data_IF_590690104669
#
_entry.id   IF_590690104669
#
_cell.length_a   1.000
_cell.length_b   1.000
_cell.length_c   1.000
_cell.angle_alpha   90.00
_cell.angle_beta   90.00
_cell.angle_gamma   90.00
#
_symmetry.space_group_name_H-M   'P 1'
#
loop_
_entity.id
_entity.type
_entity.pdbx_description
1 polymer ?
#
# COMPACT_ATOMS: atom_id res chain seq x y z
N UNK A 1 18.77 1.52 -17.14
CA UNK A 1 18.48 2.59 -16.18
C UNK A 1 16.88 1.69 -15.77
N UNK A 2 17.02 1.73 -14.53
CA UNK A 2 16.02 0.95 -13.76
C UNK A 2 14.84 1.91 -13.70
N UNK A 3 13.44 1.75 -14.67
CA UNK A 3 12.51 2.44 -14.83
C UNK A 3 11.71 3.20 -13.57
N UNK A 4 12.02 2.14 -12.31
CA UNK A 4 11.42 2.16 -11.03
C UNK A 4 11.96 2.81 -10.40
N UNK A 5 13.31 3.87 -10.64
CA UNK A 5 14.48 4.68 -10.29
C UNK A 5 14.13 5.89 -11.08
N UNK A 6 13.78 5.64 -12.17
CA UNK A 6 13.36 7.13 -12.62
C UNK A 6 12.98 7.99 -12.38
N UNK A 7 12.45 9.38 -13.01
CA UNK A 7 11.42 10.50 -12.76
C UNK A 7 10.28 9.93 -12.64
N UNK A 8 9.83 10.66 -11.76
CA UNK A 8 7.97 10.74 -11.77
C UNK A 8 7.44 10.52 -13.31
N UNK A 9 8.46 11.44 -14.01
CA UNK A 9 7.45 12.44 -15.36
C UNK A 9 7.46 10.77 -16.20
N UNK A 10 9.18 10.30 -16.29
CA UNK A 10 9.31 9.24 -17.02
C UNK A 10 8.30 8.18 -16.76
N UNK A 11 8.16 7.95 -16.00
CA UNK A 11 7.25 6.60 -15.29
C UNK A 11 5.92 6.72 -15.74
N UNK A 12 5.07 8.50 -15.39
CA UNK A 12 4.12 8.46 -15.91
C UNK A 12 4.09 8.37 -17.72
N UNK A 13 4.91 9.09 -18.27
CA UNK A 13 5.40 9.16 -19.48
C UNK A 13 5.10 7.28 -19.99
N UNK A 14 5.73 6.46 -19.48
CA UNK A 14 5.85 5.19 -20.10
C UNK A 14 4.67 4.61 -19.80
N UNK A 15 3.81 4.76 -18.73
CA UNK A 15 2.49 4.47 -18.38
C UNK A 15 1.46 4.64 -19.15
N UNK A 16 1.71 6.72 -19.40
CA UNK A 16 0.50 6.93 -21.00
C UNK A 16 0.35 5.73 -22.31
N UNK A 17 1.92 5.40 -22.11
CA UNK A 17 2.53 3.91 -23.52
C UNK A 17 1.71 3.15 -23.44
N UNK A 18 1.75 2.51 -22.28
CA UNK A 18 1.87 1.34 -21.92
C UNK A 18 -0.34 1.33 -21.69
N UNK A 19 -0.65 2.06 -21.79
CA UNK A 19 -2.59 1.98 -21.42
C UNK A 19 -3.52 2.44 -22.40
N UNK A 20 -2.66 2.83 -23.63
CA UNK A 20 -3.00 2.55 -24.96
C UNK A 20 -3.34 1.00 -25.53
N UNK A 21 -2.37 0.07 -25.06
CA UNK A 21 -2.49 -1.44 -25.14
C UNK A 21 -3.06 -2.54 -23.79
N UNK A 22 -3.56 -1.72 -23.08
CA UNK A 22 -4.03 -2.20 -21.72
C UNK A 22 -5.88 -2.63 -22.20
N UNK A 23 -6.04 -3.31 -21.80
CA UNK A 23 -7.57 -4.12 -21.77
C UNK A 23 -8.28 -3.14 -20.64
N UNK A 24 -9.28 -2.67 -21.01
CA UNK A 24 -10.34 -2.04 -19.86
C UNK A 24 -11.43 -2.62 -19.52
N UNK A 25 -11.32 -3.38 -18.07
CA UNK A 25 -12.62 -3.97 -17.60
C UNK A 25 -13.83 -3.55 -17.54
N UNK A 26 -15.40 -3.97 -17.72
CA UNK A 26 -16.26 -3.34 -16.81
C UNK A 26 -16.31 -2.60 -15.95
N UNK A 27 -15.56 -2.85 -14.65
CA UNK A 27 -15.50 -2.03 -13.38
C UNK A 27 -14.18 -1.24 -13.30
N UNK A 28 -13.94 -0.75 -14.25
CA UNK A 28 -12.97 0.78 -13.95
C UNK A 28 -11.55 0.61 -13.87
N UNK A 29 -11.13 -1.48 -14.15
CA UNK A 29 -9.96 -1.98 -14.00
C UNK A 29 -9.06 -2.07 -15.11
N UNK A 30 -8.12 -1.58 -15.11
CA UNK A 30 -6.96 -2.34 -16.48
C UNK A 30 -6.82 -3.45 -16.19
N UNK A 31 -6.21 -4.46 -17.02
CA UNK A 31 -5.40 -5.41 -16.84
C UNK A 31 -4.42 -5.58 -18.44
N UNK A 32 -3.31 -6.10 -17.69
CA UNK A 32 -2.28 -6.39 -18.97
C UNK A 32 -1.79 -7.91 -19.03
N UNK A 33 -1.38 -8.38 -19.88
CA UNK A 33 -1.01 -9.65 -19.73
C UNK A 33 0.17 -9.83 -20.18
N UNK A 34 1.64 -10.31 -19.72
CA UNK A 34 2.75 -11.02 -19.66
C UNK A 34 2.83 -12.26 -19.35
N UNK A 35 4.04 -12.52 -20.19
CA UNK A 35 4.54 -13.91 -20.70
C UNK A 35 5.88 -13.82 -19.29
N UNK A 36 6.48 -12.52 -19.62
CA UNK A 36 7.43 -12.72 -18.64
C UNK A 36 6.98 -12.43 -17.00
N UNK A 37 7.52 -13.34 -16.37
CA UNK A 37 7.21 -12.85 -14.97
C UNK A 37 8.13 -11.80 -13.98
N UNK A 38 9.44 -11.32 -14.81
CA UNK A 38 10.40 -10.49 -14.19
C UNK A 38 9.33 -9.20 -14.64
N UNK A 39 9.20 -9.34 -16.04
CA UNK A 39 8.30 -7.97 -16.38
C UNK A 39 7.30 -7.59 -15.88
N UNK A 40 6.56 -8.45 -16.04
CA UNK A 40 5.20 -8.33 -14.75
C UNK A 40 5.22 -7.69 -13.18
N UNK A 41 6.37 -8.03 -12.70
CA UNK A 41 6.52 -7.62 -11.35
C UNK A 41 7.16 -6.41 -11.38
N UNK A 42 8.09 -5.59 -12.53
CA UNK A 42 8.50 -4.52 -12.39
C UNK A 42 7.24 -3.52 -12.94
N UNK A 43 6.22 -4.20 -13.47
CA UNK A 43 5.35 -3.37 -14.11
C UNK A 43 4.39 -2.48 -12.79
N UNK A 44 4.39 -4.14 -12.20
CA UNK A 44 3.41 -3.30 -10.79
C UNK A 44 4.00 -2.48 -9.83
N UNK A 45 5.57 -2.84 -9.98
CA UNK A 45 6.11 -2.18 -9.05
C UNK A 45 5.96 -0.34 -9.57
N UNK A 46 6.43 0.38 -10.84
CA UNK A 46 5.84 0.93 -11.69
C UNK A 46 4.53 1.47 -10.99
N UNK A 47 3.74 0.97 -11.36
CA UNK A 47 2.27 1.15 -11.15
C UNK A 47 2.37 1.86 -9.60
N UNK A 48 2.60 0.79 -8.36
CA UNK A 48 2.63 1.36 -7.42
C UNK A 48 3.35 2.46 -6.87
N UNK A 49 4.35 2.68 -7.58
CA UNK A 49 5.34 4.15 -7.24
C UNK A 49 4.47 5.53 -7.78
N UNK A 50 3.60 4.98 -8.21
CA UNK A 50 2.97 6.61 -9.38
C UNK A 50 1.29 6.09 -8.12
N UNK A 51 1.20 5.55 -7.21
CA UNK A 51 -0.10 5.91 -6.66
C UNK A 51 -1.20 4.98 -7.03
N UNK A 52 -0.65 3.67 -8.13
CA UNK A 52 -1.95 2.83 -8.61
C UNK A 52 -2.03 1.83 -7.05
N UNK A 53 -3.33 0.85 -7.50
CA UNK A 53 -3.24 -0.48 -6.88
C UNK A 53 -2.88 -1.51 -7.73
N UNK A 54 -1.64 -2.57 -7.64
CA UNK A 54 -1.80 -3.30 -8.70
C UNK A 54 -1.47 -4.51 -8.42
N UNK A 55 -1.85 -5.31 -9.30
CA UNK A 55 -2.23 -6.96 -8.05
C UNK A 55 -1.66 -7.95 -9.69
N UNK A 56 -0.86 -8.95 -8.86
CA UNK A 56 -0.32 -9.63 -9.90
C UNK A 56 -0.90 -11.12 -9.33
N UNK A 57 -1.35 -11.58 -10.80
CA UNK A 57 -2.10 -13.43 -10.50
C UNK A 57 -1.56 -14.18 -11.81
N UNK A 58 -0.89 -15.19 -11.40
CA UNK A 58 -0.51 -16.31 -12.51
C UNK A 58 -1.39 -17.42 -13.03
N UNK A 59 -1.59 -17.67 -13.72
CA UNK A 59 -2.51 -18.26 -14.68
C UNK A 59 -1.77 -19.15 -15.58
N UNK A 60 -2.22 -20.97 -15.63
CA UNK A 60 -1.58 -21.77 -16.88
C UNK A 60 -2.56 -21.87 -17.21
N UNK A 61 -2.37 -21.04 -18.92
CA UNK A 61 -2.92 -21.59 -19.86
C UNK A 61 -3.52 -23.39 -20.01
N UNK A 62 -4.25 -23.74 -21.56
CA UNK A 62 -4.47 -24.88 -21.90
C UNK A 62 -2.45 -25.02 -22.66
N UNK A 63 -2.18 -25.78 -21.81
CA UNK A 63 -0.65 -26.22 -22.29
C UNK A 63 0.27 -25.77 -21.26
N UNK A 64 1.53 -25.71 -21.39
CA UNK A 64 2.76 -25.51 -20.39
C UNK A 64 3.16 -23.81 -20.22
N UNK A 65 2.22 -22.90 -21.30
CA UNK A 65 2.68 -21.49 -21.33
C UNK A 65 1.98 -21.08 -20.06
N UNK A 66 2.70 -19.61 -19.66
CA UNK A 66 2.49 -19.45 -18.10
C UNK A 66 2.17 -17.79 -18.47
N UNK A 67 0.73 -17.73 -17.87
CA UNK A 67 0.65 -16.40 -17.97
C UNK A 67 0.46 -15.53 -16.84
N UNK A 68 0.92 -13.77 -16.74
CA UNK A 68 0.61 -13.24 -15.54
C UNK A 68 -0.20 -11.84 -15.65
N UNK A 69 -1.19 -11.78 -15.50
CA UNK A 69 -2.07 -11.04 -15.29
C UNK A 69 -1.72 -10.08 -14.37
N UNK A 70 -1.46 -8.61 -14.98
CA UNK A 70 -0.99 -7.54 -13.99
C UNK A 70 -2.36 -6.78 -14.05
N UNK A 71 -3.13 -6.62 -13.02
CA UNK A 71 -4.61 -6.14 -12.66
C UNK A 71 -4.34 -4.83 -11.95
N UNK A 72 -4.70 -3.77 -12.55
CA UNK A 72 -4.76 -2.20 -11.71
C UNK A 72 -5.94 -1.60 -11.46
N UNK A 73 -5.53 -0.16 -11.14
CA UNK A 73 -6.75 0.83 -10.81
C UNK A 73 -5.87 2.08 -10.41
N UNK A 74 -6.34 3.48 -10.85
CA UNK A 74 -5.72 4.44 -10.46
C UNK A 74 -7.07 4.87 -9.17
N UNK A 75 -6.84 6.16 -7.86
CA UNK A 75 -6.94 6.75 -7.41
C UNK A 75 -7.38 8.23 -8.28
N UNK A 76 -8.78 8.51 -8.57
CA UNK A 76 -8.74 9.48 -9.15
C UNK A 76 -8.41 10.92 -8.08
N UNK A 77 -7.90 10.52 -7.11
CA UNK A 77 -7.58 12.02 -6.05
C UNK A 77 -6.02 12.33 -6.47
N UNK A 78 -5.44 11.09 -6.78
CA UNK A 78 -4.14 11.32 -7.02
C UNK A 78 -3.43 10.78 -8.77
N UNK A 79 -4.66 10.68 -9.42
CA UNK A 79 -4.15 10.55 -10.43
C UNK A 79 -5.35 11.61 -11.48
N UNK A 80 -5.05 12.68 -11.96
CA UNK A 80 -5.16 13.66 -12.72
C UNK A 80 -5.32 13.12 -14.03
N UNK A 81 -4.87 12.14 -14.54
CA UNK A 81 -4.07 11.82 -16.01
C UNK A 81 -5.06 10.50 -16.63
N UNK A 82 -5.77 9.94 -15.53
CA UNK A 82 -6.91 8.86 -16.01
C UNK A 82 -8.34 9.37 -15.61
N UNK A 83 -9.32 9.71 -16.18
CA UNK A 83 -10.68 9.92 -15.66
C UNK A 83 -10.72 8.77 -15.73
N UNK A 84 -11.56 8.09 -14.21
CA UNK A 84 -12.07 6.61 -13.99
C UNK A 84 -13.44 7.07 -14.44
N UNK A 85 -14.00 6.04 -14.96
CA UNK A 85 -15.74 5.80 -15.02
C UNK A 85 -15.87 5.23 -14.03
N UNK A 86 -15.78 4.91 -12.88
CA UNK A 86 -15.74 3.98 -11.63
C UNK A 86 -14.75 4.71 -10.73
N UNK A 87 -15.23 5.20 -9.65
CA UNK A 87 -14.34 5.29 -8.46
C UNK A 87 -14.24 4.03 -7.63
N UNK A 88 -12.76 3.16 -8.15
CA UNK A 88 -13.19 2.24 -7.01
C UNK A 88 -12.56 2.81 -5.51
N UNK A 89 -13.29 1.61 -4.35
CA UNK A 89 -12.59 2.39 -2.86
C UNK A 89 -11.63 1.42 -3.03
N UNK A 90 -10.51 2.51 -2.60
CA UNK A 90 -9.09 1.87 -2.42
C UNK A 90 -8.89 1.92 -0.94
N UNK A 91 -9.12 0.78 -0.52
CA UNK A 91 -9.44 0.23 0.90
C UNK A 91 -8.50 -0.74 0.82
N UNK A 92 -7.59 -1.16 2.30
CA UNK A 92 -6.25 -1.94 2.53
C UNK A 92 -6.77 -2.75 4.01
N UNK A 93 -6.82 -4.33 4.00
CA UNK A 93 -7.28 -4.58 4.69
C UNK A 93 -6.34 -5.73 5.23
N UNK A 94 -6.10 -5.64 6.44
CA UNK A 94 -5.38 -7.01 7.32
C UNK A 94 -6.04 -8.12 6.94
N UNK A 95 -5.74 -8.65 6.29
CA UNK A 95 -6.00 -10.62 5.60
C UNK A 95 -6.15 -11.57 7.22
N UNK A 96 -4.67 -11.39 7.60
CA UNK A 96 -4.37 -12.11 8.68
C UNK A 96 -2.80 -11.29 9.55
N UNK A 97 -3.12 -12.02 10.83
CA UNK A 97 -1.71 -11.55 11.35
C UNK A 97 -1.17 -12.94 12.04
N UNK A 98 -0.14 -13.31 11.81
CA UNK A 98 0.52 -14.87 12.27
C UNK A 98 1.64 -14.43 13.05
N UNK A 99 1.57 -15.20 14.41
CA UNK A 99 2.64 -15.43 15.41
C UNK A 99 3.40 -16.15 14.48
N UNK A 100 4.83 -15.46 14.68
CA UNK A 100 6.30 -15.91 14.61
C UNK A 100 7.26 -16.59 15.69
N UNK A 101 7.73 -18.20 15.56
CA UNK A 101 7.57 -19.17 16.09
C UNK A 101 9.36 -18.29 17.20
N UNK A 102 9.89 -17.84 16.00
CA UNK A 102 11.63 -17.41 15.92
C UNK A 102 11.44 -15.71 16.35
N UNK A 103 11.44 -14.88 18.00
CA UNK A 103 11.61 -13.41 17.56
C UNK A 103 13.00 -12.99 16.66
N UNK A 104 12.52 -12.16 15.93
CA UNK A 104 13.00 -11.30 14.88
C UNK A 104 13.33 -10.08 15.15
N UNK A 105 14.67 -9.77 14.63
CA UNK A 105 15.27 -8.59 15.00
C UNK A 105 14.83 -7.40 14.31
N UNK A 106 13.88 -5.94 15.38
CA UNK A 106 13.12 -5.13 14.84
C UNK A 106 13.99 -3.92 14.77
N UNK A 107 13.74 -3.09 13.95
CA UNK A 107 14.54 -1.43 13.57
C UNK A 107 13.52 -0.65 13.62
N UNK A 108 13.46 0.24 14.73
CA UNK A 108 12.75 1.58 14.50
C UNK A 108 13.41 2.42 13.82
N UNK A 109 12.25 3.15 12.72
CA UNK A 109 12.95 4.31 11.98
C UNK A 109 12.34 5.65 12.04
N UNK A 110 13.48 6.08 12.79
CA UNK A 110 12.82 7.68 13.34
C UNK A 110 13.62 8.34 11.82
N UNK A 111 12.43 9.14 11.23
CA UNK A 111 12.65 10.22 10.39
C UNK A 111 12.75 11.65 10.81
N UNK A 112 13.09 12.91 10.29
CA UNK A 112 13.74 14.18 10.60
C UNK A 112 11.82 15.14 10.12
N UNK A 113 11.00 14.51 8.53
CA UNK A 113 10.04 15.04 8.45
C UNK A 113 9.30 15.12 9.65
N UNK A 114 8.47 16.37 9.33
CA UNK A 114 7.21 16.68 10.28
C UNK A 114 5.84 15.62 10.39
N UNK A 115 5.76 15.18 9.11
CA UNK A 115 4.30 14.12 9.04
C UNK A 115 5.67 12.48 9.59
N UNK A 116 6.17 12.27 9.62
CA UNK A 116 6.99 10.99 9.96
C UNK A 116 6.58 10.05 9.39
N UNK A 117 6.25 10.22 7.26
CA UNK A 117 5.55 9.32 6.94
C UNK A 117 6.64 8.55 5.95
N UNK A 118 7.26 7.17 5.82
CA UNK A 118 7.51 6.37 4.93
C UNK A 118 7.03 5.71 4.11
N UNK A 119 7.60 5.06 3.13
CA UNK A 119 6.80 3.81 2.36
C UNK A 119 7.58 2.74 2.29
N UNK A 120 7.19 1.46 2.46
CA UNK A 120 7.10 0.37 2.54
C UNK A 120 7.06 -0.32 1.55
N UNK A 121 7.53 -1.49 1.54
CA UNK A 121 7.28 -2.41 0.52
C UNK A 121 6.59 -2.52 -0.14
N UNK A 122 6.15 -2.25 -1.25
CA UNK A 122 4.78 -2.75 -2.04
C UNK A 122 4.41 -0.96 -2.03
N UNK A 123 5.10 0.12 -1.71
CA UNK A 123 4.56 1.31 -2.27
C UNK A 123 3.47 1.70 -1.10
N UNK A 124 3.70 1.60 0.28
CA UNK A 124 2.34 1.68 1.31
C UNK A 124 3.17 2.58 2.18
N UNK A 125 2.40 3.70 2.24
CA UNK A 125 2.81 5.02 2.96
C UNK A 125 2.30 4.65 3.95
N UNK A 126 3.12 4.60 5.39
CA UNK A 126 2.91 4.71 6.65
C UNK A 126 3.28 5.28 7.58
N UNK A 127 3.50 5.01 9.32
CA UNK A 127 4.16 5.57 10.20
C UNK A 127 4.02 4.61 11.26
N UNK A 128 4.75 4.71 12.23
CA UNK A 128 4.75 3.45 13.15
C UNK A 128 4.23 3.51 14.11
N UNK A 129 3.93 4.79 14.64
CA UNK A 129 2.93 4.66 15.57
C UNK A 129 1.40 4.69 15.16
N UNK A 130 1.06 5.00 13.96
CA UNK A 130 -0.28 5.17 13.52
C UNK A 130 -1.57 4.14 13.44
N UNK A 131 -0.05 2.53 13.08
CA UNK A 131 -0.80 1.27 12.96
C UNK A 131 -0.87 1.26 14.47
N UNK A 132 0.18 0.94 15.17
CA UNK A 132 -0.17 0.43 16.29
C UNK A 132 -1.18 1.14 17.46
N UNK A 133 -1.53 2.81 16.91
CA UNK A 133 -2.40 3.14 17.66
C UNK A 133 -3.93 2.61 17.14
N UNK A 134 -4.12 2.45 15.62
CA UNK A 134 -5.04 1.89 15.26
C UNK A 134 -5.39 0.70 15.71
N UNK A 135 -4.58 -0.43 15.83
CA UNK A 135 -4.75 -1.92 16.41
C UNK A 135 -4.99 -1.46 17.92
N UNK A 136 -4.70 -0.71 18.75
CA UNK A 136 -5.26 -0.40 20.22
C UNK A 136 -6.67 -0.12 20.44
N UNK A 137 -7.29 1.07 19.27
CA UNK A 137 -8.48 1.96 19.29
C UNK A 137 -9.39 0.64 19.06
N UNK A 138 -8.86 -0.72 17.57
CA UNK A 138 -9.71 -1.83 16.96
C UNK A 138 -9.92 -2.90 18.14
N UNK A 139 -8.97 -2.80 19.13
CA UNK A 139 -9.43 -4.04 20.12
C UNK A 139 -9.79 -3.67 21.11
N UNK A 140 -9.61 -2.16 21.82
CA UNK A 140 -10.31 -1.82 22.41
C UNK A 140 -12.24 -1.42 22.17
N UNK A 141 -12.22 -1.60 20.79
CA UNK A 141 -13.73 -1.38 20.65
C UNK A 141 -14.33 -3.39 20.23
N UNK A 142 -13.33 -4.07 20.06
CA UNK A 142 -13.11 -5.12 19.95
C UNK A 142 -13.54 -6.40 21.13
N UNK A 143 -12.99 -6.22 21.89
CA UNK A 143 -13.08 -6.66 23.63
C UNK A 143 -13.45 -6.07 24.72
N UNK A 144 -14.83 -6.31 25.04
CA UNK A 144 -14.98 -5.06 26.34
C UNK A 144 -14.30 -6.29 27.27
N UNK A 145 -13.38 -4.92 28.11
CA UNK A 145 -12.95 -4.80 29.20
C UNK A 145 -11.40 -5.10 29.42
N UNK A 146 -10.87 -4.80 27.98
CA UNK A 146 -9.15 -5.23 27.67
C UNK A 146 -8.55 -3.66 28.29
N UNK A 147 -7.54 -3.91 28.73
CA UNK A 147 -6.64 -3.31 29.45
C UNK A 147 -5.51 -2.79 28.49
N UNK A 148 -5.31 -1.98 28.19
CA UNK A 148 -3.76 -1.39 27.41
C UNK A 148 -3.00 -0.76 28.16
N UNK A 149 -1.69 -1.57 28.07
CA UNK A 149 -0.51 -0.22 28.34
C UNK A 149 0.43 0.57 27.77
N UNK A 150 0.63 1.84 27.43
CA UNK A 150 1.04 2.68 26.66
C UNK A 150 2.20 2.91 26.94
N UNK A 151 3.55 2.85 27.02
CA UNK A 151 4.50 3.40 27.95
C UNK A 151 5.60 4.25 26.72
N UNK A 152 6.58 4.93 27.10
CA UNK A 152 7.34 5.57 26.65
C UNK A 152 8.11 5.93 27.42
N UNK A 153 9.46 6.47 27.04
CA UNK A 153 10.67 6.43 27.94
C UNK A 153 10.39 7.62 29.01
N UNK A 154 9.66 8.81 27.76
CA UNK A 154 9.34 10.30 28.72
C UNK A 154 7.75 10.49 28.28
N UNK A 155 7.16 11.14 29.65
CA UNK A 155 5.65 11.48 29.82
C UNK A 155 5.78 12.68 28.69
N UNK A 156 6.82 13.31 28.35
CA UNK A 156 6.53 14.06 27.20
C UNK A 156 6.15 13.61 25.56
N UNK A 157 7.34 12.88 25.29
CA UNK A 157 6.99 11.58 24.25
C UNK A 157 5.80 11.20 24.20
N UNK A 158 5.31 10.34 25.29
CA UNK A 158 3.71 9.91 25.27
C UNK A 158 2.51 10.96 24.65
N UNK A 159 2.65 12.24 25.57
CA UNK A 159 1.43 13.37 25.41
C UNK A 159 1.67 13.57 24.27
N UNK A 160 2.80 13.91 23.32
CA UNK A 160 3.28 14.98 22.28
C UNK A 160 3.29 13.91 20.96
N UNK A 161 3.10 12.61 21.28
CA UNK A 161 3.27 12.01 19.93
C UNK A 161 1.91 10.68 20.03
N UNK A 162 2.27 9.70 20.67
CA UNK A 162 1.40 8.73 21.02
C UNK A 162 -0.11 8.79 21.28
N UNK A 163 -0.09 10.10 22.29
CA UNK A 163 -1.76 10.33 22.68
C UNK A 163 -2.66 10.88 21.62
N UNK A 164 -1.68 12.18 20.87
CA UNK A 164 -1.94 12.69 19.98
C UNK A 164 -2.61 11.63 18.87
N UNK A 165 -1.75 10.43 18.49
CA UNK A 165 -2.09 9.58 17.52
C UNK A 165 -3.25 8.80 17.84
N UNK A 166 -3.52 8.31 18.84
CA UNK A 166 -4.32 7.55 19.22
C UNK A 166 -5.92 8.24 19.51
N UNK A 167 -5.68 9.65 19.87
CA UNK A 167 -6.94 10.57 19.71
C UNK A 167 -7.57 10.89 18.40
N UNK A 168 -6.10 10.97 17.16
CA UNK A 168 -6.43 10.94 15.81
C UNK A 168 -7.14 9.84 15.43
N UNK A 169 -7.06 9.01 15.64
CA UNK A 169 -6.94 7.47 15.23
C UNK A 169 -8.92 7.19 15.86
N UNK A 170 -8.89 7.80 17.17
CA UNK A 170 -10.47 7.64 17.64
C UNK A 170 -11.20 8.70 16.97
N UNK A 171 -11.02 10.03 16.01
CA UNK A 171 -11.97 10.33 15.72
C UNK A 171 -12.30 10.28 13.93
N UNK A 172 -11.54 9.53 13.49
CA UNK A 172 -11.44 8.96 12.39
C UNK A 172 -12.18 7.69 12.03
N UNK A 173 -13.04 7.18 13.44
CA UNK A 173 -13.75 5.61 13.70
C UNK A 173 -15.06 6.46 13.83
#
# INVERSE_FOLDING_TARGET
>A
QDLVTSSLEDRKNFLKGLLKEVNIKNNGKYEFMSRSEKFANQLVDILRSVGAIATITKSKGKGTVIKYYVRFSFDPRFNKMIKPTITPKHRRYIRQVIELDDPKECRCITLDSDEQLYITDDFLVTHNSYIGSAWLVSSCMRFPNIRAVVARKTIKSLKESTFITIKKVMKEW
#
